data_IF_771600114429
#
_entry.id   IF_771600114429
#
_cell.length_a   1.000
_cell.length_b   1.000
_cell.length_c   1.000
_cell.angle_alpha   90.00
_cell.angle_beta   90.00
_cell.angle_gamma   90.00
#
_symmetry.space_group_name_H-M   'P 1'
#
loop_
_entity.id
_entity.type
_entity.pdbx_description
1 polymer ?
#
# COMPACT_ATOMS: atom_id res chain seq x y z
N UNK A 1 4.82 -3.89 32.79
CA UNK A 1 5.78 -4.96 31.38
C UNK A 1 5.39 -3.74 30.20
N UNK A 2 6.44 -2.86 29.79
CA UNK A 2 6.13 -2.36 28.84
C UNK A 2 5.79 -3.14 27.18
N UNK A 3 4.56 -3.17 26.93
CA UNK A 3 4.13 -4.07 26.02
C UNK A 3 5.36 -3.49 24.44
N UNK A 4 5.98 -4.77 24.19
CA UNK A 4 6.56 -4.86 21.93
C UNK A 4 5.76 -4.04 21.65
N UNK A 5 7.09 -2.59 21.50
CA UNK A 5 6.29 -1.61 20.79
C UNK A 5 6.17 -1.89 19.49
N UNK A 6 5.17 -1.56 18.59
CA UNK A 6 4.72 -2.15 17.33
C UNK A 6 5.47 -1.64 16.28
N UNK A 7 5.70 -2.57 14.96
CA UNK A 7 6.94 -2.18 14.18
C UNK A 7 8.36 -1.58 14.65
N UNK A 8 8.79 -1.84 15.64
CA UNK A 8 10.18 -1.42 16.34
C UNK A 8 10.83 -3.06 16.53
N UNK A 9 12.39 -2.50 15.47
CA UNK A 9 13.24 -3.73 15.67
C UNK A 9 14.57 -3.04 16.31
N UNK A 10 15.53 -3.85 17.42
CA UNK A 10 16.51 -3.80 17.81
C UNK A 10 17.72 -4.46 17.03
N UNK A 11 18.38 -4.28 16.17
CA UNK A 11 19.39 -4.89 15.27
C UNK A 11 20.96 -4.43 16.11
N UNK A 12 21.95 -5.46 16.62
CA UNK A 12 23.08 -4.39 16.50
C UNK A 12 23.55 -3.08 17.47
N UNK A 13 22.30 -2.92 18.43
CA UNK A 13 22.52 -1.78 19.25
C UNK A 13 21.66 -0.58 18.48
N UNK A 14 21.05 -0.96 17.28
CA UNK A 14 20.44 0.61 16.42
C UNK A 14 19.15 -0.44 16.76
N UNK A 15 18.23 0.70 16.93
CA UNK A 15 16.59 0.84 16.63
C UNK A 15 16.32 0.94 14.73
N UNK A 16 15.03 0.58 14.39
CA UNK A 16 15.09 0.20 12.99
C UNK A 16 13.39 0.32 12.97
N UNK A 17 12.38 1.16 12.35
CA UNK A 17 11.49 0.68 11.83
C UNK A 17 11.01 -0.17 10.42
N UNK A 18 10.65 -1.37 11.00
CA UNK A 18 9.84 -2.54 10.07
C UNK A 18 8.65 -2.71 10.25
N UNK A 19 8.24 -2.78 8.43
CA UNK A 19 6.64 -2.90 7.56
C UNK A 19 7.31 -3.87 6.95
N UNK A 20 6.41 -4.98 6.87
CA UNK A 20 6.27 -6.38 5.77
C UNK A 20 5.53 -5.25 4.08
N UNK A 21 6.03 -5.77 3.29
CA UNK A 21 5.74 -5.68 1.93
C UNK A 21 4.88 -6.53 1.75
N UNK A 22 3.09 -6.05 1.14
CA UNK A 22 2.38 -7.11 0.72
C UNK A 22 3.06 -8.44 -0.35
N UNK A 23 2.43 -9.82 -0.42
CA UNK A 23 3.46 -10.45 -1.31
C UNK A 23 2.94 -10.06 -2.62
N UNK A 24 2.12 -9.54 -2.95
CA UNK A 24 1.28 -8.65 -4.42
C UNK A 24 2.80 -7.58 -5.22
N UNK A 25 2.99 -6.87 -3.93
CA UNK A 25 4.11 -6.00 -4.05
C UNK A 25 5.13 -6.22 -4.43
N UNK A 26 5.64 -7.29 -3.77
CA UNK A 26 7.46 -7.76 -3.70
C UNK A 26 7.92 -7.98 -4.58
N UNK A 27 7.34 -8.35 -5.83
CA UNK A 27 7.39 -8.59 -7.21
C UNK A 27 8.19 -6.73 -8.12
N UNK A 28 7.72 -5.90 -7.69
CA UNK A 28 7.50 -4.32 -7.78
C UNK A 28 9.09 -4.02 -6.63
N UNK A 29 8.50 -4.34 -6.00
CA UNK A 29 9.59 -3.73 -4.36
C UNK A 29 10.90 -4.45 -4.66
N UNK A 30 10.78 -5.35 -5.14
CA UNK A 30 12.24 -6.71 -4.93
C UNK A 30 12.51 -7.00 -3.46
N UNK A 31 11.60 -6.06 -2.46
CA UNK A 31 12.16 -6.70 -0.94
C UNK A 31 10.58 -6.86 -0.22
N UNK A 32 11.08 -8.28 0.55
CA UNK A 32 10.19 -9.01 1.55
C UNK A 32 10.20 -7.86 2.61
N UNK A 33 10.41 -7.11 3.26
CA UNK A 33 10.66 -6.33 3.98
C UNK A 33 11.15 -4.70 3.92
N UNK A 34 10.77 -3.95 4.56
CA UNK A 34 11.05 -2.48 4.43
C UNK A 34 11.44 -2.15 6.05
N UNK A 35 12.62 -1.56 5.91
CA UNK A 35 13.36 -1.12 7.36
C UNK A 35 14.12 0.06 7.31
N UNK A 36 13.85 1.10 7.86
CA UNK A 36 14.49 2.13 8.15
C UNK A 36 15.24 2.21 9.65
N UNK A 37 16.46 2.68 9.41
CA UNK A 37 17.48 3.24 10.55
C UNK A 37 16.38 4.61 11.54
N UNK A 38 16.32 4.45 12.89
CA UNK A 38 16.12 5.68 13.74
C UNK A 38 17.12 6.21 14.77
N UNK A 39 18.49 5.39 14.81
CA UNK A 39 19.18 5.03 15.56
C UNK A 39 19.81 4.70 16.75
N UNK A 40 20.59 4.98 17.57
CA UNK A 40 20.98 3.89 18.72
C UNK A 40 19.72 4.23 20.01
N UNK A 41 19.57 5.57 20.33
CA UNK A 41 18.30 5.84 21.51
C UNK A 41 17.11 5.38 20.86
N UNK A 42 16.67 4.98 22.46
CA UNK A 42 15.39 4.12 22.55
C UNK A 42 14.41 5.46 22.24
N UNK A 43 14.94 6.79 23.24
CA UNK A 43 13.41 7.44 23.05
C UNK A 43 13.83 8.43 22.37
N UNK A 44 14.69 8.37 21.41
CA UNK A 44 14.82 9.23 20.07
C UNK A 44 13.85 8.62 18.91
N UNK A 45 14.18 7.18 19.05
CA UNK A 45 13.47 6.21 17.88
C UNK A 45 12.37 5.93 18.20
N UNK A 46 11.76 5.87 19.57
CA UNK A 46 10.13 6.52 19.86
C UNK A 46 9.72 7.41 19.17
N UNK A 47 9.91 8.59 19.34
CA UNK A 47 9.78 9.66 18.57
C UNK A 47 9.51 9.87 17.34
N UNK A 48 10.78 8.90 16.72
CA UNK A 48 10.85 9.34 15.16
C UNK A 48 9.76 7.78 14.23
N UNK A 49 9.52 6.43 15.40
CA UNK A 49 9.26 5.75 14.75
C UNK A 49 7.70 6.16 13.86
N UNK A 50 6.99 6.87 14.85
CA UNK A 50 5.64 7.31 13.75
C UNK A 50 5.90 7.57 12.19
N UNK A 51 6.51 8.55 12.18
CA UNK A 51 7.21 9.04 10.63
C UNK A 51 7.62 8.23 9.92
N UNK A 52 8.80 7.53 10.50
CA UNK A 52 9.12 6.06 9.92
C UNK A 52 8.15 5.51 9.18
N UNK A 53 7.89 5.01 9.81
CA UNK A 53 6.04 4.29 9.72
C UNK A 53 5.53 5.16 8.50
N UNK A 54 5.56 6.24 8.16
CA UNK A 54 4.47 6.73 7.06
C UNK A 54 4.84 6.61 5.87
N UNK A 55 7.05 6.51 5.92
CA UNK A 55 7.12 6.91 5.04
C UNK A 55 7.55 5.36 4.63
N UNK A 56 6.99 4.27 4.92
CA UNK A 56 7.53 3.00 4.86
C UNK A 56 6.14 2.71 3.63
N UNK A 57 5.37 3.65 4.90
CA UNK A 57 3.62 2.83 4.12
C UNK A 57 3.20 3.57 2.74
N UNK A 58 3.56 5.17 2.53
CA UNK A 58 4.17 6.16 1.20
C UNK A 58 4.83 5.28 0.04
N UNK A 59 5.74 4.24 0.51
CA UNK A 59 6.39 3.64 -0.29
C UNK A 59 5.56 2.75 -1.02
N UNK A 60 4.90 1.73 0.10
CA UNK A 60 4.15 0.87 -0.38
C UNK A 60 3.18 1.18 -1.40
N UNK A 61 2.12 2.64 -0.99
CA UNK A 61 1.41 3.24 -1.27
C UNK A 61 1.71 3.55 -3.56
N UNK A 62 3.05 4.00 -3.34
CA UNK A 62 4.03 4.16 -4.51
C UNK A 62 3.62 3.37 -5.50
N UNK A 63 3.86 2.04 -4.77
CA UNK A 63 4.21 0.32 -5.28
C UNK A 63 2.99 -0.15 -5.68
N UNK A 64 1.83 0.17 -4.85
CA UNK A 64 0.23 -0.01 -5.26
C UNK A 64 -0.11 0.70 -6.25
N UNK A 65 0.22 1.86 -6.96
CA UNK A 65 -0.60 2.74 -8.21
C UNK A 65 0.34 2.39 -9.08
N UNK A 66 1.61 1.81 -9.20
CA UNK A 66 2.71 1.24 -10.32
C UNK A 66 2.27 -0.25 -10.20
N UNK A 67 1.53 -0.96 -9.45
CA UNK A 67 1.01 -2.11 -9.90
C UNK A 67 -0.49 -1.93 -10.40
N UNK A 68 -0.74 -0.92 -10.63
CA UNK A 68 -2.28 -0.93 -11.10
C UNK A 68 -4.06 -1.12 -10.23
N UNK A 69 -3.17 -2.09 -8.87
CA UNK A 69 -3.62 -1.85 -8.10
C UNK A 69 -3.89 -1.13 -7.33
N UNK A 70 -4.84 -0.32 -7.95
CA UNK A 70 -5.46 1.04 -7.39
C UNK A 70 -6.90 0.36 -6.19
N UNK A 71 -6.55 0.47 -5.39
CA UNK A 71 -8.13 0.36 -4.58
C UNK A 71 -9.08 0.99 -4.97
N UNK A 72 -10.16 0.35 -5.68
CA UNK A 72 -11.54 1.18 -5.68
C UNK A 72 -12.29 2.38 -4.83
N UNK A 73 -11.96 1.90 -3.65
CA UNK A 73 -12.71 2.88 -2.76
C UNK A 73 -11.76 4.54 -2.41
N UNK A 74 -12.61 5.11 -2.82
CA UNK A 74 -11.73 6.38 -2.70
C UNK A 74 -11.70 6.81 -1.52
N UNK A 75 -10.32 7.40 -1.10
CA UNK A 75 -9.64 7.60 0.01
C UNK A 75 -10.58 8.87 0.76
N UNK A 76 -11.12 9.48 0.11
CA UNK A 76 -11.96 10.55 0.79
C UNK A 76 -13.29 10.62 0.17
N UNK A 77 -14.49 10.76 0.82
CA UNK A 77 -16.02 11.60 0.58
C UNK A 77 -15.97 11.62 -1.23
N UNK A 78 -15.87 10.85 -1.95
CA UNK A 78 -16.19 11.73 -3.24
C UNK A 78 -17.96 12.55 -3.38
N UNK A 79 -17.35 13.74 -4.26
CA UNK A 79 -18.85 14.74 -4.41
C UNK A 79 -19.58 13.93 -5.52
N UNK A 80 -21.39 13.82 -5.60
CA UNK A 80 -22.31 13.06 -6.29
C UNK A 80 -21.72 13.29 -7.58
N UNK A 81 -20.97 13.97 -8.00
CA UNK A 81 -20.57 14.39 -9.85
C UNK A 81 -19.41 13.45 -9.94
N UNK A 82 -18.34 13.19 -9.09
CA UNK A 82 -17.33 12.25 -9.46
C UNK A 82 -17.83 11.08 -9.01
N UNK A 83 -18.97 10.56 -8.32
CA UNK A 83 -19.20 9.43 -8.32
C UNK A 83 -20.10 8.75 -9.64
N UNK A 84 -20.85 9.54 -10.22
CA UNK A 84 -21.42 9.56 -11.46
C UNK A 84 -20.48 9.14 -12.49
N UNK A 85 -19.59 9.65 -12.66
CA UNK A 85 -18.38 9.46 -13.60
C UNK A 85 -17.47 8.58 -13.15
N UNK A 86 -17.03 7.54 -12.11
CA UNK A 86 -16.76 6.26 -11.60
C UNK A 86 -17.52 5.56 -12.23
N UNK A 87 -19.03 5.85 -11.48
CA UNK A 87 -19.58 4.83 -11.92
C UNK A 87 -19.68 4.31 -13.52
N UNK A 88 -19.97 4.99 -14.12
CA UNK A 88 -20.09 5.40 -15.63
C UNK A 88 -19.07 4.79 -16.31
N UNK A 89 -17.77 4.84 -15.80
CA UNK A 89 -16.57 3.97 -15.90
C UNK A 89 -16.68 2.91 -15.93
N UNK A 90 -16.75 2.26 -14.46
CA UNK A 90 -17.22 0.83 -14.67
C UNK A 90 -17.91 0.38 -15.29
N UNK A 91 -18.98 0.96 -15.69
CA UNK A 91 -20.51 0.45 -16.34
C UNK A 91 -19.56 -0.19 -17.94
N UNK A 92 -18.52 0.90 -18.33
CA UNK A 92 -18.02 1.08 -19.63
C UNK A 92 -17.22 -0.46 -20.15
N UNK A 93 -16.08 -0.31 -18.82
CA UNK A 93 -15.32 -1.43 -18.75
C UNK A 93 -15.61 -2.71 -18.58
N UNK A 94 -16.86 -2.82 -17.51
CA UNK A 94 -17.96 -4.11 -17.74
C UNK A 94 -18.44 -4.75 -18.94
N UNK A 95 -19.01 -3.34 -19.97
CA UNK A 95 -19.73 -3.77 -20.48
C UNK A 95 -18.27 -4.25 -21.83
N UNK A 96 -17.10 -4.00 -21.87
CA UNK A 96 -16.47 -3.87 -22.49
C UNK A 96 -16.26 -5.43 -22.45
N UNK A 97 -15.62 -5.87 -21.00
CA UNK A 97 -15.24 -7.25 -21.02
C UNK A 97 -16.34 -8.55 -21.30
N UNK A 98 -17.51 -7.85 -21.05
CA UNK A 98 -18.80 -8.92 -21.30
C UNK A 98 -18.71 -8.69 -23.33
N UNK A 99 -18.55 -7.97 -23.60
CA UNK A 99 -18.35 -7.68 -25.43
C UNK A 99 -17.12 -9.18 -25.45
N UNK A 100 -15.84 -9.20 -25.22
CA UNK A 100 -14.83 -9.86 -25.24
C UNK A 100 -15.28 -11.24 -24.56
N UNK A 101 -16.03 -11.34 -23.83
CA UNK A 101 -16.62 -13.02 -23.20
C UNK A 101 -17.10 -13.44 -24.05
N UNK A 102 -18.46 -12.23 -25.06
CA UNK A 102 -19.16 -13.31 -25.63
C UNK A 102 -18.17 -13.48 -27.32
N UNK A 103 -17.26 -12.64 -27.63
CA UNK A 103 -16.70 -12.56 -28.80
C UNK A 103 -15.25 -14.41 -28.94
N UNK A 104 -15.70 -14.80 -27.47
CA UNK A 104 -14.72 -16.06 -26.94
C UNK A 104 -15.45 -16.96 -27.06
N UNK A 105 -16.92 -17.37 -27.21
CA UNK A 105 -17.99 -18.12 -27.11
C UNK A 105 -18.76 -18.43 -28.37
N UNK A 106 -18.47 -17.80 -29.64
CA UNK A 106 -18.86 -17.25 -31.03
C UNK A 106 -18.11 -18.50 -31.51
N UNK A 107 -18.88 -19.16 -31.99
CA UNK A 107 -18.06 -20.34 -33.08
C UNK A 107 -17.55 -20.02 -34.12
#
# INVERSE_FOLDING_TARGET
MAGKVRHLVNRSGRFHARLVVPKDLRAIVGKSELRLPLGGDYHRALKLLPSAVTQLQLQIGEAEHKSGQVSDVPRYPMMADQMAVAHYNRRLAFACLMGRVLRRFAP
#
